data_IF_898924882206
#
_entry.id   IF_898924882206
#
_cell.length_a   1.000
_cell.length_b   1.000
_cell.length_c   1.000
_cell.angle_alpha   90.00
_cell.angle_beta   90.00
_cell.angle_gamma   90.00
#
_symmetry.space_group_name_H-M   'P 1'
#
loop_
_entity.id
_entity.type
_entity.pdbx_description
1 polymer ?
#
# COMPACT_ATOMS: atom_id res chain seq x y z
N UNK A 1 -8.49 38.12 31.33
CA UNK A 1 -9.48 37.40 31.25
C UNK A 1 -8.91 36.05 30.42
N UNK A 2 -8.07 35.22 30.33
CA UNK A 2 -7.77 33.95 29.75
C UNK A 2 -9.10 33.21 28.96
N UNK A 3 -9.11 32.79 27.78
CA UNK A 3 -9.14 31.61 27.22
C UNK A 3 -8.74 30.93 26.53
N UNK A 4 -7.43 30.19 27.60
CA UNK A 4 -6.72 28.89 26.40
C UNK A 4 -8.02 27.94 25.70
N UNK A 5 -7.84 28.28 24.54
CA UNK A 5 -8.61 26.87 23.66
C UNK A 5 -7.78 25.75 23.85
N UNK A 6 -8.59 24.84 24.51
CA UNK A 6 -7.75 23.54 25.16
C UNK A 6 -7.79 22.58 23.80
N UNK A 7 -6.25 22.09 23.68
CA UNK A 7 -5.67 21.00 22.97
C UNK A 7 -6.71 19.94 22.57
N UNK A 8 -7.92 19.54 22.50
CA UNK A 8 -8.88 18.44 22.34
C UNK A 8 -7.96 17.20 22.33
N UNK A 9 -7.57 16.31 23.17
CA UNK A 9 -7.01 15.18 23.32
C UNK A 9 -7.85 14.11 22.95
N UNK A 10 -7.44 13.71 21.47
CA UNK A 10 -8.43 12.35 20.95
C UNK A 10 -7.10 11.46 20.68
N UNK A 11 -6.82 10.26 21.93
CA UNK A 11 -6.12 9.46 21.75
C UNK A 11 -7.14 8.50 22.05
N UNK A 12 -7.97 7.91 21.08
CA UNK A 12 -8.92 6.91 20.96
C UNK A 12 -8.61 5.53 20.22
N UNK A 13 -8.24 4.77 20.55
CA UNK A 13 -7.85 3.40 20.49
C UNK A 13 -8.29 2.85 19.35
N UNK A 14 -8.56 3.51 18.02
CA UNK A 14 -9.21 3.09 17.03
C UNK A 14 -7.86 2.46 16.30
N UNK A 15 -7.45 0.77 15.86
CA UNK A 15 -6.99 0.41 15.14
C UNK A 15 -6.45 1.07 13.92
N UNK A 16 -5.05 1.16 14.32
CA UNK A 16 -4.43 2.52 13.40
C UNK A 16 -4.85 1.50 11.91
N UNK A 17 -5.36 1.55 11.15
CA UNK A 17 -5.55 1.32 9.96
C UNK A 17 -4.49 1.64 8.54
N UNK A 18 -3.79 0.96 8.15
CA UNK A 18 -2.56 1.37 7.26
C UNK A 18 -3.08 1.19 5.62
N UNK A 19 -2.72 2.14 5.01
CA UNK A 19 -3.02 1.90 3.29
C UNK A 19 -1.66 1.32 2.82
N UNK A 20 -1.88 0.21 1.67
CA UNK A 20 -0.64 -0.28 1.35
C UNK A 20 -1.14 -0.42 -0.40
N UNK A 21 0.33 -0.32 -0.73
CA UNK A 21 -0.10 -0.29 -2.19
C UNK A 21 0.80 -1.10 -2.55
N UNK A 22 0.55 -2.11 -3.35
CA UNK A 22 0.77 -3.41 -3.85
C UNK A 22 0.73 -3.44 -5.34
N UNK A 23 2.32 -3.85 -6.17
CA UNK A 23 2.54 -3.97 -7.38
C UNK A 23 3.19 -4.87 -7.41
N UNK A 24 3.61 -5.89 -6.92
CA UNK A 24 4.25 -7.14 -7.12
C UNK A 24 3.51 -8.58 -7.41
N UNK A 25 4.03 -9.20 -6.68
CA UNK A 25 3.48 -10.74 -6.76
C UNK A 25 1.85 -11.14 -5.53
N UNK A 26 2.18 -9.80 -4.77
CA UNK A 26 0.91 -9.77 -3.63
C UNK A 26 -0.49 -9.29 -4.72
N UNK A 27 -0.31 -8.84 -5.33
CA UNK A 27 -1.60 -8.43 -6.59
C UNK A 27 -2.32 -9.62 -7.06
N UNK A 28 -3.45 -9.19 -7.53
CA UNK A 28 -4.60 -10.21 -8.26
C UNK A 28 -3.90 -11.31 -9.45
N UNK A 29 -3.99 -12.40 -9.57
CA UNK A 29 -3.65 -13.21 -10.34
C UNK A 29 -2.03 -13.76 -10.16
N UNK A 30 -1.64 -12.76 -9.58
CA UNK A 30 -0.21 -13.48 -9.04
C UNK A 30 0.33 -14.39 -7.90
N UNK A 31 1.66 -14.64 -7.80
CA UNK A 31 1.84 -16.35 -7.04
C UNK A 31 1.58 -15.98 -5.75
N UNK A 32 1.50 -14.46 -4.93
CA UNK A 32 1.50 -14.29 -3.54
C UNK A 32 0.29 -14.13 -3.19
N UNK A 33 -0.79 -13.93 -4.28
CA UNK A 33 -1.86 -13.58 -4.57
C UNK A 33 -2.97 -13.82 -2.48
N UNK A 34 -2.72 -15.49 -2.57
CA UNK A 34 -3.00 -16.63 -1.41
C UNK A 34 -3.15 -15.85 -0.44
N UNK A 35 -1.72 -15.15 -0.30
CA UNK A 35 -1.48 -15.09 1.54
C UNK A 35 -2.51 -13.40 1.57
N UNK A 36 -2.57 -12.44 0.42
CA UNK A 36 -3.76 -11.82 0.71
C UNK A 36 -5.21 -11.69 0.89
N UNK A 37 -5.30 -13.27 0.11
CA UNK A 37 -6.51 -13.89 0.88
C UNK A 37 -6.91 -13.98 1.41
N UNK A 38 -5.87 -14.92 2.36
CA UNK A 38 -5.77 -15.68 3.49
C UNK A 38 -6.05 -14.36 4.49
N UNK A 39 -5.27 -13.05 4.94
CA UNK A 39 -5.23 -12.30 5.50
C UNK A 39 -7.03 -11.63 5.21
N UNK A 40 -7.26 -11.50 4.10
CA UNK A 40 -9.05 -10.97 3.86
C UNK A 40 -9.45 -11.56 4.64
N UNK A 41 -9.71 -13.16 4.23
CA UNK A 41 -11.19 -13.92 4.43
C UNK A 41 -10.70 -14.37 5.77
N UNK A 42 -9.81 -15.20 6.65
CA UNK A 42 -9.54 -15.45 7.52
C UNK A 42 -9.50 -15.16 8.57
N UNK A 43 -8.29 -13.60 8.20
CA UNK A 43 -8.03 -13.03 10.15
C UNK A 43 -8.90 -11.36 9.29
N UNK A 44 -9.27 -11.33 8.47
CA UNK A 44 -10.07 -9.63 8.39
C UNK A 44 -9.02 -8.82 8.98
N UNK A 45 -7.60 -8.87 8.61
CA UNK A 45 -7.12 -7.97 8.49
C UNK A 45 -6.94 -6.76 7.85
N UNK A 46 -7.03 -7.42 6.54
CA UNK A 46 -6.95 -6.73 5.13
C UNK A 46 -8.15 -6.63 3.93
N UNK A 47 -8.26 -5.52 3.81
CA UNK A 47 -9.08 -4.92 3.26
C UNK A 47 -9.18 -4.60 1.40
N UNK A 48 -9.62 -5.47 0.66
CA UNK A 48 -9.14 -4.27 -0.91
C UNK A 48 -9.87 -3.48 -1.24
N UNK A 49 -9.37 -2.49 -1.41
CA UNK A 49 -9.90 -1.18 -1.81
C UNK A 49 -10.17 -0.83 -3.66
N UNK A 50 -9.09 -1.32 -4.21
CA UNK A 50 -9.01 -1.08 -5.83
C UNK A 50 -7.41 -1.23 -6.52
N UNK A 51 -8.07 -1.11 -7.83
CA UNK A 51 -6.28 -0.66 -8.55
C UNK A 51 -6.51 0.96 -9.04
N UNK A 52 -4.86 1.26 -8.56
CA UNK A 52 -4.51 2.28 -8.62
C UNK A 52 -2.79 2.81 -9.17
N UNK A 53 -2.52 3.89 -9.89
CA UNK A 53 -1.34 4.03 -10.74
C UNK A 53 -0.36 4.99 -9.39
N UNK A 54 0.66 5.25 -9.43
CA UNK A 54 1.33 6.20 -8.69
C UNK A 54 1.75 7.01 -9.49
N UNK A 55 1.36 8.39 -8.67
CA UNK A 55 1.82 9.81 -9.18
C UNK A 55 2.83 10.17 -9.82
N UNK A 56 4.13 9.73 -9.27
CA UNK A 56 5.22 9.71 -9.39
C UNK A 56 5.90 8.24 -10.06
N UNK A 57 6.65 9.18 -10.85
CA UNK A 57 7.20 7.58 -11.73
C UNK A 57 8.45 6.62 -11.00
N UNK A 58 8.42 5.37 -10.61
CA UNK A 58 9.07 4.40 -10.22
C UNK A 58 9.50 3.58 -11.15
N UNK A 59 11.54 3.46 -11.20
CA UNK A 59 11.44 2.22 -11.89
C UNK A 59 10.86 0.63 -11.37
N UNK A 60 10.54 0.04 -12.04
CA UNK A 60 9.82 -1.04 -11.64
C UNK A 60 11.13 -2.29 -13.01
N UNK A 61 11.58 -3.00 -11.77
CA UNK A 61 12.40 -3.90 -12.33
C UNK A 61 12.19 -5.48 -12.60
N UNK A 62 12.19 -6.55 -12.75
CA UNK A 62 12.30 -7.67 -12.69
C UNK A 62 14.03 -8.13 -12.16
N UNK A 63 13.70 -8.75 -11.21
CA UNK A 63 15.29 -9.25 -10.55
C UNK A 63 15.12 -10.74 -10.41
N UNK A 64 16.11 -11.31 -10.19
CA UNK A 64 16.14 -12.75 -10.23
C UNK A 64 14.87 -13.50 -9.73
N UNK A 65 14.59 -14.80 -10.60
CA UNK A 65 13.30 -15.75 -10.33
C UNK A 65 12.24 -14.74 -10.65
N UNK A 66 12.16 -13.72 -11.74
CA UNK A 66 10.97 -12.83 -11.93
C UNK A 66 10.52 -11.76 -10.38
N UNK A 67 11.10 -11.74 -9.70
CA UNK A 67 10.66 -11.34 -8.35
C UNK A 67 10.72 -9.52 -8.95
N UNK A 68 9.40 -8.48 -8.56
CA UNK A 68 9.39 -7.62 -9.33
C UNK A 68 9.78 -6.31 -8.01
N UNK A 69 11.00 -5.67 -8.14
CA UNK A 69 11.25 -4.70 -7.40
C UNK A 69 10.92 -3.36 -8.11
N UNK A 70 10.37 -2.48 -6.97
CA UNK A 70 10.09 -0.87 -7.25
C UNK A 70 11.12 -0.39 -6.53
N UNK A 71 11.81 0.15 -7.43
CA UNK A 71 13.32 0.87 -7.03
C UNK A 71 12.58 2.43 -6.82
N UNK A 72 13.11 3.19 -5.38
CA UNK A 72 12.55 3.96 -4.64
C UNK A 72 13.95 5.01 -5.20
N UNK A 73 13.23 5.72 -6.59
CA UNK A 73 13.95 6.78 -7.19
C UNK A 73 12.76 7.85 -8.43
N UNK A 74 11.97 8.21 -7.09
CA UNK A 74 10.69 9.11 -7.71
C UNK A 74 11.46 9.91 -9.05
N UNK A 75 10.45 10.04 -10.07
CA UNK A 75 10.51 11.23 -10.86
C UNK A 75 11.72 10.35 -12.03
N UNK A 76 11.65 9.16 -12.27
CA UNK A 76 12.75 8.67 -13.65
C UNK A 76 11.76 8.59 -14.30
N UNK A 77 12.38 8.50 -15.47
CA UNK A 77 11.47 8.23 -16.93
C UNK A 77 10.47 7.12 -17.31
N UNK A 78 10.35 6.18 -16.38
CA UNK A 78 9.76 5.06 -16.63
C UNK A 78 8.53 4.51 -16.34
N UNK A 79 8.01 6.24 -16.05
CA UNK A 79 6.70 5.97 -16.19
C UNK A 79 5.69 5.69 -14.63
N UNK A 80 4.44 5.97 -14.32
CA UNK A 80 3.94 5.82 -13.37
C UNK A 80 3.76 4.20 -13.01
N UNK A 81 3.74 3.48 -11.94
CA UNK A 81 3.59 1.96 -11.73
C UNK A 81 1.84 1.60 -11.43
N UNK A 82 1.35 0.44 -12.15
CA UNK A 82 0.03 0.37 -11.73
C UNK A 82 0.02 -0.77 -10.58
N UNK A 83 -0.94 -0.17 -9.49
CA UNK A 83 -1.00 -1.54 -8.58
C UNK A 83 -2.45 -1.61 -8.19
N UNK A 84 -2.63 -2.08 -6.59
CA UNK A 84 -3.13 -2.65 -5.98
C UNK A 84 -3.41 -1.44 -4.56
N UNK A 85 -4.45 -1.42 -3.58
CA UNK A 85 -4.37 -0.91 -2.53
C UNK A 85 -5.32 -1.80 -1.55
#
# INVERSE_FOLDING_TARGET
>A
MAMAMAKAKEDEDHPKRHRIFTCGTLKTGFANHNLMQDLMINHNHAVFLGKYSTHLSFPLLLGPYAIPYLINLPGSDCGPVRGEV
#
